data_IF_548627250471
#
_entry.id   IF_548627250471
#
_cell.length_a   1.000
_cell.length_b   1.000
_cell.length_c   1.000
_cell.angle_alpha   90.00
_cell.angle_beta   90.00
_cell.angle_gamma   90.00
#
_symmetry.space_group_name_H-M   'P 1'
#
loop_
_entity.id
_entity.type
_entity.pdbx_description
1 polymer ?
#
# COMPACT_ATOMS: atom_id res chain seq x y z
N UNK A 1 45.95 54.57 -8.03
CA UNK A 1 44.84 53.97 -6.40
C UNK A 1 43.55 53.82 -7.01
N UNK A 2 43.03 54.45 -7.96
CA UNK A 2 41.44 53.99 -8.54
C UNK A 2 41.59 52.89 -8.86
N UNK A 3 42.51 52.21 -9.73
CA UNK A 3 42.08 51.18 -10.73
C UNK A 3 42.70 49.80 -10.02
N UNK A 4 43.15 50.17 -8.29
CA UNK A 4 43.07 48.84 -7.96
C UNK A 4 41.30 48.59 -6.75
N UNK A 5 40.99 49.56 -6.39
CA UNK A 5 39.67 49.42 -5.90
C UNK A 5 38.91 48.54 -6.57
N UNK A 6 38.99 49.08 -8.10
CA UNK A 6 38.36 48.68 -8.70
C UNK A 6 38.10 47.08 -9.31
N UNK A 7 39.17 46.46 -9.56
CA UNK A 7 39.78 45.20 -9.43
C UNK A 7 39.26 44.45 -7.99
N UNK A 8 39.30 44.80 -6.90
CA UNK A 8 38.94 44.04 -5.91
C UNK A 8 36.98 44.29 -5.38
N UNK A 9 36.38 45.21 -6.18
CA UNK A 9 35.39 44.83 -6.10
C UNK A 9 34.63 44.05 -7.37
N UNK A 10 35.02 43.89 -8.30
CA UNK A 10 34.67 43.01 -9.44
C UNK A 10 34.98 41.21 -8.66
N UNK A 11 36.18 41.24 -8.19
CA UNK A 11 36.47 39.93 -7.97
C UNK A 11 35.72 39.93 -6.56
N UNK A 12 35.18 40.43 -5.89
CA UNK A 12 34.08 40.52 -4.72
C UNK A 12 32.95 39.86 -5.07
N UNK A 13 32.54 40.49 -6.17
CA UNK A 13 31.27 40.27 -7.15
C UNK A 13 31.04 38.77 -7.71
N UNK A 14 32.43 38.73 -8.12
CA UNK A 14 32.30 37.65 -8.87
C UNK A 14 32.32 36.56 -8.20
N UNK A 15 32.59 36.15 -6.70
CA UNK A 15 33.11 35.50 -5.56
C UNK A 15 31.03 35.42 -4.84
N UNK A 16 30.63 36.57 -4.83
CA UNK A 16 29.42 36.29 -4.50
C UNK A 16 28.13 35.84 -5.26
N UNK A 17 28.58 35.71 -6.62
CA UNK A 17 27.48 35.00 -7.62
C UNK A 17 28.03 33.61 -8.14
N UNK A 18 28.65 32.80 -7.03
CA UNK A 18 28.89 31.48 -6.93
C UNK A 18 27.37 30.92 -6.36
N UNK A 19 26.64 31.14 -7.02
CA UNK A 19 25.17 30.42 -7.27
C UNK A 19 25.63 28.91 -6.62
N UNK A 20 24.83 28.91 -5.44
CA UNK A 20 25.37 27.67 -4.72
C UNK A 20 24.07 26.56 -5.26
N UNK A 21 24.51 26.41 -6.77
CA UNK A 21 23.53 25.22 -7.09
C UNK A 21 23.59 24.16 -6.57
N UNK A 22 22.91 24.05 -5.18
CA UNK A 22 22.97 23.16 -4.68
C UNK A 22 21.66 22.14 -5.65
N UNK A 23 22.51 21.42 -6.49
CA UNK A 23 22.10 19.73 -6.90
C UNK A 23 21.52 18.94 -6.51
N UNK A 24 20.27 19.22 -6.28
CA UNK A 24 19.51 18.24 -5.54
C UNK A 24 19.83 16.85 -6.04
N UNK A 25 20.22 16.51 -5.42
CA UNK A 25 21.14 14.70 -5.69
C UNK A 25 19.81 14.14 -5.03
N UNK A 26 19.08 13.88 -6.41
CA UNK A 26 17.82 12.70 -6.19
C UNK A 26 18.29 11.59 -5.10
N UNK A 27 18.49 11.38 -4.38
CA UNK A 27 18.96 10.02 -3.59
C UNK A 27 17.76 9.20 -3.51
N UNK A 28 17.76 8.31 -4.58
CA UNK A 28 16.64 7.00 -4.89
C UNK A 28 16.94 6.17 -3.71
N UNK A 29 15.86 6.48 -2.70
CA UNK A 29 15.62 5.57 -1.41
C UNK A 29 15.10 4.16 -1.47
N UNK A 30 16.06 3.17 -1.25
CA UNK A 30 15.48 2.18 -1.08
C UNK A 30 14.60 1.55 -0.16
N UNK A 31 13.94 0.73 -0.30
CA UNK A 31 12.38 0.17 0.37
C UNK A 31 13.29 -0.67 1.45
N UNK A 32 12.69 -0.39 2.51
CA UNK A 32 12.58 -1.17 4.10
C UNK A 32 11.35 -2.42 3.20
N UNK A 33 12.34 -3.96 3.24
CA UNK A 33 11.31 -4.86 2.45
C UNK A 33 10.88 -5.44 3.64
N UNK A 34 11.34 -5.47 4.53
CA UNK A 34 11.08 -6.22 5.97
C UNK A 34 9.83 -5.64 6.64
N UNK A 35 9.97 -3.62 6.78
CA UNK A 35 9.32 -3.20 7.11
C UNK A 35 7.55 -3.40 5.80
N UNK A 36 8.03 -3.48 4.63
CA UNK A 36 6.72 -3.52 3.78
C UNK A 36 6.30 -5.06 3.97
N UNK A 37 7.17 -5.80 4.27
CA UNK A 37 6.33 -7.57 4.37
C UNK A 37 5.37 -7.15 5.93
N UNK A 38 5.50 -6.75 6.90
CA UNK A 38 5.35 -6.67 8.07
C UNK A 38 3.55 -5.74 7.84
N UNK A 39 4.25 -4.67 7.38
CA UNK A 39 3.00 -3.58 6.92
C UNK A 39 2.08 -4.31 5.93
N UNK A 40 2.35 -5.25 5.50
CA UNK A 40 1.30 -6.03 4.24
C UNK A 40 0.40 -6.90 5.08
N UNK A 41 1.34 -7.86 5.94
CA UNK A 41 0.85 -8.68 6.98
C UNK A 41 -0.22 -8.21 7.88
N UNK A 42 0.07 -6.95 8.48
CA UNK A 42 -0.91 -5.71 9.88
C UNK A 42 -1.63 -5.56 9.07
N UNK A 43 -1.53 -5.34 7.81
CA UNK A 43 -3.05 -4.63 7.54
C UNK A 43 -3.84 -5.64 7.01
N UNK A 44 -3.70 -6.75 6.21
CA UNK A 44 -4.74 -7.62 5.80
C UNK A 44 -5.42 -8.24 7.11
N UNK A 45 -4.34 -8.66 8.72
CA UNK A 45 -4.76 -9.02 9.66
C UNK A 45 -5.99 -7.61 10.00
N UNK A 46 -5.75 -6.83 10.22
CA UNK A 46 -6.84 -5.69 9.97
C UNK A 46 -8.39 -5.68 9.66
N UNK A 47 -7.64 -5.67 7.86
CA UNK A 47 -9.40 -5.97 7.09
C UNK A 47 -9.71 -7.12 7.50
N UNK A 48 -9.50 -8.32 7.83
CA UNK A 48 -9.92 -9.62 8.04
C UNK A 48 -10.58 -9.41 9.58
N UNK A 49 -10.68 -8.78 10.14
CA UNK A 49 -10.90 -8.11 11.22
C UNK A 49 -12.35 -7.60 11.09
N UNK A 50 -11.79 -6.81 10.16
CA UNK A 50 -13.13 -5.29 9.89
C UNK A 50 -14.56 -6.37 9.22
N UNK A 51 -13.84 -6.90 8.03
CA UNK A 51 -14.82 -7.45 6.99
C UNK A 51 -15.52 -8.41 8.21
N UNK A 52 -14.87 -9.36 9.01
CA UNK A 52 -15.38 -10.47 9.66
C UNK A 52 -16.89 -9.31 10.70
N UNK A 53 -16.46 -8.62 11.72
CA UNK A 53 -16.80 -7.59 12.38
C UNK A 53 -18.51 -7.20 10.89
N UNK A 54 -18.63 -6.60 9.40
CA UNK A 54 -19.26 -5.52 9.33
C UNK A 54 -19.71 -7.32 8.94
N UNK A 55 -19.60 -8.13 8.16
CA UNK A 55 -20.54 -8.89 7.48
C UNK A 55 -21.16 -9.85 9.00
N UNK A 56 -20.77 -9.71 9.78
CA UNK A 56 -22.00 -10.41 10.96
C UNK A 56 -22.76 -9.38 11.74
N UNK A 57 -22.45 -8.11 12.27
CA UNK A 57 -22.77 -6.81 13.20
C UNK A 57 -23.60 -6.42 11.70
N UNK A 58 -23.42 -6.14 10.92
CA UNK A 58 -24.21 -4.67 10.12
C UNK A 58 -24.80 -5.67 8.65
N UNK A 59 -24.12 -6.10 8.19
CA UNK A 59 -24.59 -7.15 7.01
C UNK A 59 -25.71 -8.26 7.50
N UNK A 60 -25.10 -8.60 8.60
CA UNK A 60 -25.78 -10.10 9.13
C UNK A 60 -25.71 -11.13 8.14
N UNK A 61 -24.80 -11.50 7.57
CA UNK A 61 -24.12 -12.32 6.53
C UNK A 61 -23.71 -13.33 7.02
N UNK A 62 -23.50 -14.73 6.59
CA UNK A 62 -22.62 -15.62 7.09
C UNK A 62 -20.84 -15.05 6.69
N UNK A 63 -19.98 -15.11 7.85
CA UNK A 63 -18.55 -14.01 7.57
C UNK A 63 -18.08 -15.04 6.68
N UNK A 64 -18.35 -16.46 6.33
CA UNK A 64 -17.38 -17.58 5.30
C UNK A 64 -17.91 -17.14 4.14
N UNK A 65 -18.98 -16.76 3.78
CA UNK A 65 -19.06 -16.22 2.04
C UNK A 65 -17.80 -15.80 1.61
N UNK A 66 -17.43 -14.28 1.74
CA UNK A 66 -16.21 -13.68 1.48
C UNK A 66 -15.13 -14.96 1.72
N UNK A 67 -14.96 -15.48 2.14
CA UNK A 67 -13.35 -16.37 2.68
C UNK A 67 -13.90 -17.43 1.44
N UNK A 68 -14.91 -18.12 0.82
CA UNK A 68 -15.15 -18.87 0.23
C UNK A 68 -15.01 -18.33 -1.26
N UNK A 69 -15.47 -17.04 -1.51
CA UNK A 69 -14.55 -16.49 -2.67
C UNK A 69 -13.09 -16.32 -2.64
N UNK A 70 -12.16 -16.03 -1.16
CA UNK A 70 -11.23 -16.00 -1.72
C UNK A 70 -10.28 -17.34 -1.91
N UNK A 71 -11.02 -18.57 -1.05
CA UNK A 71 -10.51 -19.53 -1.53
C UNK A 71 -10.99 -20.47 -2.78
N UNK A 72 -11.59 -20.07 -3.21
CA UNK A 72 -11.95 -20.69 -4.77
C UNK A 72 -10.87 -20.34 -5.99
N UNK A 73 -10.07 -19.12 -5.18
CA UNK A 73 -9.49 -18.86 -6.50
C UNK A 73 -7.87 -20.33 -6.89
N UNK A 74 -7.75 -20.88 -5.33
CA UNK A 74 -6.90 -22.40 -5.50
C UNK A 74 -7.76 -23.56 -5.42
N UNK A 75 -8.41 -23.35 -4.88
CA UNK A 75 -9.43 -24.87 -4.64
C UNK A 75 -10.68 -24.88 -5.24
N UNK A 76 -11.02 -24.06 -6.86
CA UNK A 76 -11.66 -24.02 -7.45
C UNK A 76 -13.40 -23.87 -7.42
N UNK A 77 -14.08 -23.23 -7.89
CA UNK A 77 -15.45 -22.83 -7.99
C UNK A 77 -16.48 -23.87 -7.30
N UNK A 78 -15.96 -25.04 -7.00
CA UNK A 78 -17.27 -26.30 -6.32
C UNK A 78 -17.10 -25.79 -4.70
N UNK A 79 -15.93 -24.52 -4.06
CA UNK A 79 -16.13 -24.42 -2.85
C UNK A 79 -17.30 -22.96 -2.57
N UNK A 80 -17.63 -22.30 -3.56
CA UNK A 80 -18.66 -21.92 -3.90
C UNK A 80 -20.47 -22.18 -3.51
N UNK A 81 -20.35 -23.64 -3.92
CA UNK A 81 -21.47 -24.25 -3.80
C UNK A 81 -21.83 -24.68 -2.06
N UNK A 82 -20.76 -24.59 -1.73
CA UNK A 82 -20.95 -25.28 -0.59
C UNK A 82 -21.47 -24.46 0.63
N UNK A 83 -22.75 -24.50 1.54
CA UNK A 83 -22.69 -23.47 2.51
C UNK A 83 -22.28 -23.72 3.83
N UNK A 84 -21.61 -24.91 4.36
CA UNK A 84 -21.12 -25.13 5.67
C UNK A 84 -19.86 -24.85 5.90
N UNK A 85 -19.70 -25.04 7.19
CA UNK A 85 -18.23 -24.32 7.61
C UNK A 85 -17.24 -25.47 7.33
N UNK A 86 -16.01 -25.18 6.36
CA UNK A 86 -14.97 -25.72 6.36
C UNK A 86 -13.48 -25.28 7.14
N UNK A 87 -12.80 -25.67 7.89
CA UNK A 87 -11.12 -25.57 8.02
C UNK A 87 -10.68 -24.99 6.76
N UNK A 88 -10.61 -25.87 6.20
CA UNK A 88 -9.69 -26.20 5.23
C UNK A 88 -10.15 -24.91 4.28
N UNK A 89 -10.82 -24.61 3.82
CA UNK A 89 -11.70 -23.52 3.18
C UNK A 89 -11.24 -21.93 3.66
N UNK A 90 -10.97 -22.21 5.35
CA UNK A 90 -10.90 -20.53 5.76
C UNK A 90 -9.15 -21.00 6.02
N UNK A 91 -8.58 -21.77 6.32
CA UNK A 91 -7.22 -21.70 6.42
C UNK A 91 -6.41 -21.27 5.02
N UNK A 92 -6.65 -22.11 3.64
CA UNK A 92 -7.03 -21.83 2.17
C UNK A 92 -7.15 -20.53 2.19
N UNK A 93 -7.99 -19.83 2.53
CA UNK A 93 -8.12 -18.62 2.16
C UNK A 93 -7.53 -17.20 3.07
N UNK A 94 -7.37 -17.77 4.30
CA UNK A 94 -6.05 -16.82 5.00
C UNK A 94 -4.80 -17.32 4.15
N UNK A 95 -4.37 -18.16 3.99
CA UNK A 95 -3.13 -18.52 3.50
C UNK A 95 -2.96 -17.23 1.97
N UNK A 96 -3.78 -17.15 1.43
CA UNK A 96 -4.41 -16.48 0.29
C UNK A 96 -3.88 -15.19 0.01
N UNK A 97 -4.75 -14.86 1.64
CA UNK A 97 -5.03 -13.38 1.53
C UNK A 97 -4.05 -12.85 2.35
N UNK A 98 -2.95 -13.15 3.61
CA UNK A 98 -1.61 -13.46 3.60
C UNK A 98 -0.60 -12.90 2.74
N UNK A 99 -0.65 -13.88 2.17
CA UNK A 99 0.66 -14.13 0.73
C UNK A 99 0.25 -12.81 0.07
N UNK A 100 -1.09 -12.44 -0.09
CA UNK A 100 -1.54 -11.20 -1.45
C UNK A 100 -1.08 -9.99 -0.43
N UNK A 101 -1.56 -9.65 1.10
CA UNK A 101 -1.05 -8.52 1.49
C UNK A 101 0.28 -8.89 1.17
N UNK A 102 1.03 -9.45 1.74
CA UNK A 102 2.31 -9.29 2.40
C UNK A 102 3.05 -8.63 0.56
N UNK A 103 2.48 -9.24 -0.50
CA UNK A 103 3.04 -8.65 -2.16
C UNK A 103 2.74 -7.51 -2.10
N UNK A 104 1.62 -7.33 -1.53
CA UNK A 104 0.89 -5.37 -2.42
C UNK A 104 1.55 -4.58 -0.88
N UNK A 105 1.93 -4.75 0.15
CA UNK A 105 3.12 -4.10 0.90
C UNK A 105 4.24 -3.76 0.17
N UNK A 106 4.54 -4.81 -0.54
CA UNK A 106 6.48 -5.02 -1.15
C UNK A 106 6.24 -4.11 -2.02
N UNK A 107 4.87 -4.14 -2.62
CA UNK A 107 4.43 -3.61 -4.20
C UNK A 107 4.40 -2.11 -3.61
N UNK A 108 3.47 -1.65 -2.69
CA UNK A 108 3.55 -0.37 -1.84
C UNK A 108 4.42 0.28 -1.71
N UNK A 109 5.65 -0.54 -0.82
CA UNK A 109 6.80 -0.06 -0.42
C UNK A 109 8.08 0.81 -1.79
N UNK A 110 7.69 -0.35 -2.81
CA UNK A 110 8.35 -0.35 -4.25
C UNK A 110 8.01 0.62 -4.78
N UNK A 111 6.91 1.61 -4.65
CA UNK A 111 6.42 2.84 -5.35
C UNK A 111 6.50 4.04 -4.03
N UNK A 112 6.14 3.63 -2.97
CA UNK A 112 6.67 5.38 -1.93
C UNK A 112 8.02 5.16 -1.58
N UNK A 113 8.90 4.59 -1.34
CA UNK A 113 10.44 4.74 -1.40
C UNK A 113 11.02 5.19 -1.76
N UNK A 114 11.06 5.10 -3.32
CA UNK A 114 11.73 5.83 -4.53
C UNK A 114 11.46 7.16 -5.04
N UNK A 115 10.46 7.71 -4.66
CA UNK A 115 9.36 8.77 -4.73
C UNK A 115 8.99 9.57 -3.55
N UNK A 116 10.06 8.94 -2.32
CA UNK A 116 9.68 9.45 -1.13
C UNK A 116 8.18 9.86 -0.75
N UNK A 117 7.19 9.78 -1.33
CA UNK A 117 5.69 9.82 -0.76
C UNK A 117 5.46 8.87 0.60
N UNK A 118 6.24 8.60 1.33
CA UNK A 118 6.39 8.37 2.74
C UNK A 118 6.73 9.68 3.61
N UNK A 119 6.55 10.91 3.31
CA UNK A 119 7.39 12.44 3.82
C UNK A 119 6.60 12.17 5.03
N UNK A 120 5.29 12.38 5.00
CA UNK A 120 4.24 12.60 6.33
C UNK A 120 3.56 11.76 6.01
N UNK A 121 2.82 11.27 7.11
CA UNK A 121 1.58 10.83 7.49
C UNK A 121 0.38 10.81 7.07
N UNK A 122 0.02 11.85 6.22
CA UNK A 122 -0.75 12.76 5.15
C UNK A 122 -0.87 12.18 4.01
N UNK A 123 0.51 12.13 3.52
CA UNK A 123 0.89 11.59 1.66
C UNK A 123 0.86 10.46 2.02
N UNK A 124 1.04 9.56 3.16
CA UNK A 124 1.29 7.94 2.90
C UNK A 124 -0.61 7.52 3.15
N UNK A 125 -1.49 8.05 4.07
CA UNK A 125 -3.13 8.17 3.46
C UNK A 125 -3.24 8.42 2.74
N UNK A 126 -3.02 9.73 1.69
CA UNK A 126 -3.54 9.70 0.32
C UNK A 126 -2.79 8.21 -0.28
N UNK A 127 -1.77 8.39 -0.74
CA UNK A 127 -0.85 6.98 -1.66
C UNK A 127 -1.67 5.61 -1.08
N UNK A 128 -1.62 5.51 0.14
CA UNK A 128 -2.30 4.54 0.38
C UNK A 128 -3.99 3.91 0.06
N UNK A 129 -4.69 5.52 0.23
CA UNK A 129 -5.83 5.33 -0.34
C UNK A 129 -6.21 4.94 -2.21
N UNK A 130 -5.68 5.79 -2.68
CA UNK A 130 -5.39 5.31 -4.49
C UNK A 130 -5.08 4.34 -4.29
N UNK A 131 -3.89 3.60 -3.55
CA UNK A 131 -3.36 2.19 -3.95
C UNK A 131 -4.61 1.10 -3.69
N UNK A 132 -5.03 1.66 -2.37
CA UNK A 132 -6.48 0.51 -2.47
C UNK A 132 -7.53 0.51 -3.33
N UNK A 133 -7.89 1.88 -3.81
CA UNK A 133 -8.63 2.01 -5.01
C UNK A 133 -8.18 0.90 -6.18
N UNK A 134 -7.11 1.49 -6.18
CA UNK A 134 -6.50 0.87 -7.68
C UNK A 134 -6.73 -0.87 -7.84
N UNK A 135 -6.31 -1.12 -6.59
CA UNK A 135 -6.36 -2.54 -5.89
C UNK A 135 -8.45 -2.93 -6.25
N UNK A 136 -9.04 -2.21 -5.62
CA UNK A 136 -10.34 -2.64 -5.66
C UNK A 136 -10.56 -3.06 -7.55
N UNK A 137 -10.19 -1.67 -8.19
CA UNK A 137 -10.56 -1.54 -9.88
C UNK A 137 -10.15 -2.75 -9.76
N UNK A 138 -9.12 -3.25 -10.20
CA UNK A 138 -8.01 -4.14 -10.50
C UNK A 138 -9.04 -5.70 -10.22
N UNK A 139 -9.24 -5.72 -8.90
CA UNK A 139 -9.69 -7.26 -8.28
C UNK A 139 -11.08 -7.53 -8.71
N UNK A 140 -12.03 -6.34 -9.40
CA UNK A 140 -13.55 -6.39 -9.37
C UNK A 140 -13.67 -5.75 -10.91
N UNK A 141 -13.20 -5.85 -11.35
CA UNK A 141 -13.12 -5.50 -12.73
C UNK A 141 -11.74 -5.83 -13.85
N UNK A 142 -11.17 -6.18 -13.39
CA UNK A 142 -10.00 -6.98 -14.11
C UNK A 142 -10.03 -8.57 -13.83
N UNK A 143 -9.83 -8.98 -12.68
CA UNK A 143 -9.72 -10.32 -12.40
C UNK A 143 -11.06 -10.86 -12.57
N UNK A 144 -12.28 -10.20 -12.60
CA UNK A 144 -13.69 -11.24 -12.87
C UNK A 144 -13.63 -11.69 -14.12
N UNK A 145 -12.61 -11.46 -15.15
CA UNK A 145 -12.04 -12.18 -16.26
C UNK A 145 -11.82 -13.67 -15.87
N UNK A 146 -10.95 -13.64 -15.17
CA UNK A 146 -10.58 -14.65 -14.42
C UNK A 146 -11.39 -15.83 -13.33
N UNK A 147 -11.72 -14.76 -12.54
CA UNK A 147 -12.85 -15.13 -10.85
C UNK A 147 -14.01 -14.49 -11.78
N UNK A 148 -14.87 -14.97 -12.75
CA UNK A 148 -16.49 -13.97 -12.52
C UNK A 148 -16.71 -14.09 -11.35
N UNK A 149 -16.85 -14.87 -10.46
CA UNK A 149 -17.83 -14.52 -8.69
C UNK A 149 -17.00 -13.01 -8.28
N UNK A 150 -16.04 -13.04 -8.34
CA UNK A 150 -16.06 -11.20 -8.06
C UNK A 150 -16.93 -10.15 -8.21
N UNK A 151 -17.35 -10.30 -9.50
CA UNK A 151 -18.71 -9.63 -9.47
C UNK A 151 -19.73 -9.79 -8.46
N UNK A 152 -19.98 -10.42 -7.52
CA UNK A 152 -20.98 -10.41 -6.93
C UNK A 152 -20.53 -9.63 -5.37
N UNK A 153 -19.43 -9.46 -5.31
CA UNK A 153 -18.48 -8.70 -4.41
C UNK A 153 -18.15 -7.59 -4.32
N UNK A 154 -18.93 -7.08 -5.92
CA UNK A 154 -18.71 -5.44 -6.26
C UNK A 154 -19.94 -4.43 -4.75
N UNK A 155 -19.06 -3.43 -4.03
CA UNK A 155 -20.19 -3.02 -3.24
C UNK A 155 -19.28 -1.81 -2.63
N UNK A 156 -19.74 -0.55 -2.26
CA UNK A 156 -19.80 0.60 -1.50
C UNK A 156 -18.49 -0.01 -0.18
N UNK A 157 -18.90 -1.12 0.98
CA UNK A 157 -18.43 -1.88 1.50
C UNK A 157 -17.04 -2.44 1.26
N UNK A 158 -16.75 -3.28 0.11
CA UNK A 158 -15.85 -3.64 -0.56
C UNK A 158 -14.67 -2.69 -0.90
N UNK A 159 -14.98 -1.88 -1.38
CA UNK A 159 -14.68 -0.40 -1.26
C UNK A 159 -13.59 0.10 -0.62
N UNK A 160 -14.39 0.67 0.34
CA UNK A 160 -13.90 0.81 1.64
C UNK A 160 -13.25 0.24 2.71
N UNK A 161 -13.32 -1.35 2.39
CA UNK A 161 -12.10 -2.59 2.75
C UNK A 161 -10.75 -2.39 2.42
N UNK A 162 -10.84 -1.98 0.97
CA UNK A 162 -9.69 -1.90 0.11
C UNK A 162 -9.33 -0.26 0.44
N UNK A 163 -9.86 0.38 0.76
CA UNK A 163 -9.17 1.62 1.52
C UNK A 163 -8.69 1.64 2.45
N UNK A 164 -9.34 1.05 3.21
CA UNK A 164 -8.79 0.82 4.84
C UNK A 164 -7.50 0.03 4.35
N UNK A 165 -7.76 -0.82 3.59
CA UNK A 165 -6.30 -1.55 3.41
C UNK A 165 -5.13 -0.72 3.05
N UNK A 166 -5.28 -0.41 1.72
CA UNK A 166 -4.07 0.09 1.36
C UNK A 166 -3.64 1.51 1.97
N UNK A 167 -4.48 2.08 2.67
CA UNK A 167 -4.40 3.58 3.82
C UNK A 167 -3.09 2.78 5.40
N UNK A 168 -4.03 1.25 5.52
CA UNK A 168 -3.19 1.25 7.12
C UNK A 168 -1.80 0.27 6.47
N UNK A 169 -1.67 -0.27 5.17
CA UNK A 169 0.25 -0.70 4.59
C UNK A 169 0.60 0.95 4.93
N UNK A 170 0.18 1.83 4.35
CA UNK A 170 0.69 3.14 4.13
C UNK A 170 1.24 3.57 5.22
N UNK A 171 0.60 3.46 6.14
CA UNK A 171 0.80 4.32 7.25
C UNK A 171 1.79 3.24 8.16
N UNK A 172 1.47 2.15 8.41
CA UNK A 172 2.42 0.83 8.91
C UNK A 172 3.85 1.01 8.64
N UNK A 173 3.92 1.13 7.06
CA UNK A 173 5.13 1.33 6.13
C UNK A 173 6.10 2.51 7.17
N UNK A 174 5.17 3.90 6.73
CA UNK A 174 5.74 5.15 7.18
C UNK A 174 6.25 5.15 8.43
N UNK A 175 5.27 4.04 9.91
CA UNK A 175 5.96 3.93 10.70
C UNK A 175 7.17 3.11 11.25
N UNK A 176 7.38 1.93 10.32
CA UNK A 176 7.96 1.12 10.47
C UNK A 176 9.55 1.28 9.37
N UNK A 177 9.62 2.03 8.71
CA UNK A 177 10.63 2.51 7.61
C UNK A 177 11.59 2.67 8.98
N UNK A 178 12.82 2.12 8.33
CA UNK A 178 14.11 2.65 8.74
C UNK A 178 15.03 3.52 8.26
N UNK A 179 14.46 5.00 8.97
CA UNK A 179 14.92 6.20 7.74
C UNK A 179 16.26 6.36 8.56
N UNK A 180 17.50 5.77 7.57
CA UNK A 180 18.43 6.17 8.07
C UNK A 180 19.15 7.17 7.92
N UNK A 181 19.33 8.27 9.29
CA UNK A 181 19.72 9.26 9.64
C UNK A 181 20.93 9.35 9.43
N UNK A 182 20.98 9.44 7.59
CA UNK A 182 23.10 10.01 7.44
C UNK A 182 23.15 11.64 8.14
N UNK A 183 24.11 11.20 9.28
CA UNK A 183 24.48 12.67 9.88
C UNK A 183 25.65 13.20 9.19
#
# INVERSE_FOLDING_TARGET
>A
MLYLMASVGRARMEDSMELHMHSHHYVRRRPDWSAAAVSGLAAGALVVVVEMFWATMVAGVHPWATTRMIAAIVMGRDVLQTSMFSVSTVAMALIIHFVLGTILGVVLAAIMAPFQLDSSPGMSLLVGAVFGLVIYLFNFYVMTSAFPWFVDARGWHTLAGHLIFGMAIALCYWKLESRDVIH
#
